data_IF_306662214222
#
_entry.id   IF_306662214222
#
_cell.length_a   1.000
_cell.length_b   1.000
_cell.length_c   1.000
_cell.angle_alpha   90.00
_cell.angle_beta   90.00
_cell.angle_gamma   90.00
#
_symmetry.space_group_name_H-M   'P 1'
#
loop_
_entity.id
_entity.type
_entity.pdbx_description
1 polymer ?
#
# COMPACT_ATOMS: atom_id res chain seq x y z
N UNK A 1 -38.24 -24.38 34.50
CA UNK A 1 -36.41 -24.79 34.32
C UNK A 1 -36.43 -23.49 33.68
N UNK A 2 -35.45 -22.68 34.14
CA UNK A 2 -34.80 -21.37 33.82
C UNK A 2 -33.41 -21.72 33.53
N UNK A 3 -32.92 -21.40 31.92
CA UNK A 3 -31.66 -21.21 32.31
C UNK A 3 -31.06 -19.94 31.86
N UNK A 4 -30.16 -19.46 31.80
CA UNK A 4 -29.58 -17.69 31.30
C UNK A 4 -28.27 -18.16 30.35
N UNK A 5 -28.77 -18.53 29.37
CA UNK A 5 -27.04 -18.49 28.61
C UNK A 5 -26.42 -16.92 28.26
N UNK A 6 -24.89 -16.26 28.13
CA UNK A 6 -24.79 -15.51 27.96
C UNK A 6 -23.39 -15.71 27.18
N UNK A 7 -23.24 -14.72 26.64
CA UNK A 7 -21.82 -14.95 25.66
C UNK A 7 -20.70 -13.87 25.54
N UNK A 8 -19.54 -14.05 26.16
CA UNK A 8 -18.36 -13.47 25.92
C UNK A 8 -17.41 -13.42 24.75
N UNK A 9 -17.25 -12.07 23.76
CA UNK A 9 -16.44 -12.09 22.77
C UNK A 9 -15.11 -11.43 22.85
N UNK A 10 -13.93 -11.52 22.81
CA UNK A 10 -12.69 -10.85 23.33
C UNK A 10 -12.23 -10.76 22.12
N UNK A 11 -11.36 -9.73 21.55
CA UNK A 11 -10.35 -9.22 20.96
C UNK A 11 -9.23 -8.79 21.53
N UNK A 12 -8.00 -8.49 20.69
CA UNK A 12 -7.04 -7.53 20.95
C UNK A 12 -7.32 -6.08 21.04
N UNK A 13 -6.93 -5.10 21.48
CA UNK A 13 -7.41 -4.01 21.93
C UNK A 13 -6.88 -2.98 20.26
N UNK A 14 -5.67 -3.74 19.94
CA UNK A 14 -5.57 -3.17 18.43
C UNK A 14 -4.35 -4.30 17.98
N UNK A 15 -4.71 -4.32 16.39
CA UNK A 15 -3.68 -5.15 15.45
C UNK A 15 -2.98 -4.19 14.57
N UNK A 16 -2.43 -4.55 13.45
CA UNK A 16 -1.82 -4.03 11.94
C UNK A 16 -2.40 -4.59 10.95
N UNK A 17 -2.95 -3.50 10.10
CA UNK A 17 -3.85 -4.54 8.91
C UNK A 17 -2.94 -4.89 8.00
N UNK A 18 -3.37 -6.43 7.62
CA UNK A 18 -3.11 -7.65 6.83
C UNK A 18 -2.55 -8.50 7.79
N UNK A 19 -2.10 -8.76 9.23
CA UNK A 19 -2.33 -9.67 10.13
C UNK A 19 -2.92 -10.50 10.36
N UNK A 20 -2.97 -11.85 11.29
CA UNK A 20 -3.73 -12.83 11.64
C UNK A 20 -4.13 -12.43 12.90
N UNK A 21 -5.28 -12.78 13.40
CA UNK A 21 -5.28 -12.09 14.80
C UNK A 21 -6.12 -13.29 15.39
N UNK A 22 -6.33 -13.75 16.82
CA UNK A 22 -7.19 -14.80 16.69
C UNK A 22 -8.06 -13.79 17.91
N UNK A 23 -9.30 -14.23 17.66
CA UNK A 23 -10.31 -13.63 18.96
C UNK A 23 -10.62 -14.82 19.63
N UNK A 24 -11.46 -14.94 21.18
CA UNK A 24 -11.95 -15.88 21.84
C UNK A 24 -13.59 -15.40 21.97
N UNK A 25 -14.19 -16.90 21.99
CA UNK A 25 -15.48 -16.10 22.80
C UNK A 25 -16.13 -17.51 23.57
N UNK A 26 -16.91 -17.30 24.67
CA UNK A 26 -17.27 -17.97 25.60
C UNK A 26 -18.84 -17.92 25.71
N UNK A 27 -19.17 -19.21 26.02
CA UNK A 27 -20.74 -19.55 25.77
C UNK A 27 -20.90 -20.04 27.19
N UNK A 28 -21.73 -19.70 27.95
CA UNK A 28 -22.18 -19.79 29.56
C UNK A 28 -23.64 -20.20 29.75
N UNK A 29 -23.89 -21.28 31.01
CA UNK A 29 -25.12 -20.59 31.32
C UNK A 29 -25.39 -20.67 33.15
N UNK A 30 -25.75 -19.07 32.96
CA UNK A 30 -25.71 -18.91 34.30
C UNK A 30 -26.81 -19.36 35.24
N UNK A 31 -27.72 -19.93 34.64
CA UNK A 31 -28.77 -20.41 35.20
C UNK A 31 -28.71 -21.80 35.96
N UNK A 32 -30.17 -21.96 37.06
CA UNK A 32 -30.03 -22.79 37.69
C UNK A 32 -30.85 -23.98 36.76
N UNK A 33 -31.35 -24.26 35.60
CA UNK A 33 -31.37 -25.48 35.05
C UNK A 33 -30.13 -25.92 33.85
N UNK A 34 -30.70 -26.70 33.26
CA UNK A 34 -29.71 -27.11 32.25
C UNK A 34 -29.96 -26.54 30.52
N UNK A 35 -29.39 -25.36 30.02
CA UNK A 35 -29.60 -25.53 28.92
C UNK A 35 -29.33 -26.69 27.77
N UNK A 36 -30.53 -26.40 27.28
CA UNK A 36 -30.87 -27.61 25.76
C UNK A 36 -30.43 -26.75 24.27
N UNK A 37 -29.85 -27.57 23.21
CA UNK A 37 -30.17 -27.17 22.24
C UNK A 37 -29.19 -25.46 22.32
N UNK A 38 -28.05 -25.64 22.85
CA UNK A 38 -27.60 -23.93 22.92
C UNK A 38 -26.48 -23.84 21.33
N UNK A 39 -26.97 -22.88 20.57
CA UNK A 39 -26.34 -22.56 19.80
C UNK A 39 -25.67 -21.25 19.92
N UNK A 40 -24.30 -21.05 19.50
CA UNK A 40 -23.70 -20.04 19.44
C UNK A 40 -22.94 -19.73 18.27
N UNK A 41 -22.42 -18.27 17.81
CA UNK A 41 -21.97 -18.00 16.60
C UNK A 41 -21.39 -16.39 16.79
N UNK A 42 -20.17 -16.53 16.25
CA UNK A 42 -19.50 -15.09 15.97
C UNK A 42 -19.51 -14.76 14.71
N UNK A 43 -19.72 -13.39 14.38
CA UNK A 43 -19.86 -12.79 13.02
C UNK A 43 -18.84 -11.65 13.48
N UNK A 44 -17.86 -11.55 12.21
CA UNK A 44 -16.31 -10.68 12.34
C UNK A 44 -16.95 -9.70 11.53
N UNK A 45 -16.93 -7.72 11.18
CA UNK A 45 -17.15 -7.23 10.75
C UNK A 45 -16.73 -5.68 10.77
N UNK A 46 -16.41 -5.26 9.65
CA UNK A 46 -16.39 -3.59 9.45
C UNK A 46 -17.68 -2.89 9.27
N UNK A 47 -17.06 -1.48 8.97
CA UNK A 47 -18.61 -0.52 8.24
C UNK A 47 -18.82 -0.98 6.74
N UNK A 48 -17.53 -1.92 6.06
CA UNK A 48 -17.91 -2.15 4.60
C UNK A 48 -18.25 -4.01 4.85
N UNK A 49 -18.86 -4.43 5.94
CA UNK A 49 -19.41 -5.79 5.62
C UNK A 49 -18.31 -6.99 6.53
N UNK A 50 -19.29 -8.63 6.40
CA UNK A 50 -18.70 -9.47 7.02
C UNK A 50 -16.73 -9.91 6.85
N UNK A 51 -16.47 -10.06 7.22
CA UNK A 51 -14.99 -10.53 7.23
C UNK A 51 -14.84 -12.38 7.64
N UNK A 52 -14.42 -13.01 6.60
CA UNK A 52 -14.34 -14.38 6.63
C UNK A 52 -13.06 -14.71 7.91
N UNK A 53 -14.14 -15.83 8.41
CA UNK A 53 -13.47 -16.20 9.89
C UNK A 53 -12.87 -17.73 9.68
N UNK A 54 -11.53 -18.29 10.62
CA UNK A 54 -11.39 -19.83 10.64
C UNK A 54 -11.42 -19.61 11.81
N UNK A 55 -11.39 -21.26 12.24
CA UNK A 55 -11.69 -21.70 14.06
C UNK A 55 -13.09 -22.65 13.95
N UNK A 56 -13.37 -22.61 15.42
CA UNK A 56 -13.99 -22.96 16.22
C UNK A 56 -15.25 -21.82 16.92
N UNK A 57 -15.29 -20.76 16.71
CA UNK A 57 -15.86 -19.47 17.77
C UNK A 57 -17.58 -19.94 17.10
N UNK A 58 -17.95 -21.10 16.17
CA UNK A 58 -19.54 -21.45 16.54
C UNK A 58 -19.48 -22.55 16.50
N UNK A 59 -21.08 -22.62 17.32
CA UNK A 59 -21.04 -24.15 18.17
C UNK A 59 -21.58 -24.72 17.30
N UNK A 60 -22.44 -25.78 16.78
CA UNK A 60 -23.24 -26.73 16.73
C UNK A 60 -24.23 -26.59 17.59
N UNK A 61 -24.73 -27.83 18.15
CA UNK A 61 -25.95 -28.08 18.94
C UNK A 61 -25.66 -28.82 20.35
N UNK A 62 -25.33 -27.61 21.27
CA UNK A 62 -24.83 -28.52 22.56
C UNK A 62 -25.61 -27.91 23.89
N UNK A 63 -25.14 -28.92 25.19
CA UNK A 63 -26.10 -28.46 26.43
C UNK A 63 -25.36 -28.64 27.32
N UNK A 64 -25.52 -27.30 27.79
CA UNK A 64 -24.97 -26.48 29.10
C UNK A 64 -25.80 -26.97 30.82
N UNK A 65 -24.79 -28.10 31.46
CA UNK A 65 -25.54 -27.70 32.78
C UNK A 65 -25.11 -26.36 33.31
N UNK A 66 -26.04 -26.54 34.45
CA UNK A 66 -25.84 -25.07 35.25
C UNK A 66 -24.65 -24.90 35.58
N UNK A 67 -24.03 -23.37 35.63
CA UNK A 67 -22.99 -22.96 35.72
C UNK A 67 -21.38 -23.25 34.55
N UNK A 68 -21.97 -24.19 33.72
CA UNK A 68 -20.97 -24.78 32.63
C UNK A 68 -20.95 -23.56 31.75
N UNK A 69 -20.08 -23.33 31.26
CA UNK A 69 -19.13 -22.45 29.95
C UNK A 69 -17.93 -23.51 28.82
N UNK A 70 -18.06 -23.25 28.21
CA UNK A 70 -17.21 -23.32 26.79
C UNK A 70 -16.80 -22.35 26.42
N UNK A 71 -15.35 -22.06 25.93
CA UNK A 71 -14.33 -21.17 25.47
C UNK A 71 -13.90 -21.69 23.81
N UNK A 72 -14.10 -20.65 22.85
CA UNK A 72 -13.65 -21.13 21.63
C UNK A 72 -12.57 -20.11 21.11
N UNK A 73 -12.13 -20.74 20.00
CA UNK A 73 -11.26 -19.74 19.84
C UNK A 73 -11.67 -19.60 17.99
N UNK A 74 -11.35 -18.26 17.42
CA UNK A 74 -11.79 -17.80 15.77
C UNK A 74 -10.43 -16.91 15.77
N UNK A 75 -9.56 -16.98 14.35
CA UNK A 75 -9.37 -15.99 13.80
C UNK A 75 -9.38 -15.51 12.03
N UNK A 76 -8.87 -14.45 12.14
CA UNK A 76 -9.38 -13.43 10.93
C UNK A 76 -8.01 -12.79 10.30
N UNK A 77 -7.86 -12.27 9.10
CA UNK A 77 -7.19 -11.31 8.73
C UNK A 77 -7.74 -10.11 8.90
N UNK A 78 -6.44 -9.20 9.68
CA UNK A 78 -7.07 -7.96 10.15
C UNK A 78 -7.30 -6.98 8.58
N UNK A 79 -8.20 -6.11 8.41
CA UNK A 79 -8.63 -5.66 7.22
C UNK A 79 -7.84 -4.01 7.19
N UNK A 80 -8.07 -3.20 6.35
CA UNK A 80 -7.56 -1.95 6.45
C UNK A 80 -8.24 -1.00 7.70
N UNK A 81 -9.53 -1.05 8.26
CA UNK A 81 -10.43 -0.58 8.99
C UNK A 81 -10.82 -1.07 10.03
N UNK A 82 -11.46 -0.37 10.76
CA UNK A 82 -11.30 -1.08 12.61
C UNK A 82 -12.55 -2.30 12.70
N UNK A 83 -12.69 -2.67 13.55
CA UNK A 83 -13.16 -4.40 13.47
C UNK A 83 -13.83 -4.45 14.63
N UNK A 84 -14.84 -5.41 14.29
CA UNK A 84 -16.22 -5.60 15.30
C UNK A 84 -16.08 -6.75 15.30
N UNK A 85 -16.22 -7.47 16.40
CA UNK A 85 -16.52 -8.89 16.63
C UNK A 85 -17.95 -8.97 16.79
N UNK A 86 -19.24 -9.57 17.12
CA UNK A 86 -20.38 -9.91 17.27
C UNK A 86 -20.47 -11.45 17.61
N UNK A 87 -21.04 -11.46 18.76
CA UNK A 87 -21.24 -13.27 19.28
C UNK A 87 -22.82 -13.60 20.15
N UNK A 88 -23.50 -14.48 19.38
CA UNK A 88 -25.02 -13.95 19.90
C UNK A 88 -24.92 -15.77 20.14
N UNK A 89 -25.41 -16.09 21.80
CA UNK A 89 -25.98 -17.50 21.81
C UNK A 89 -27.49 -17.37 21.74
N UNK A 90 -28.14 -18.83 21.98
CA UNK A 90 -29.58 -19.31 22.00
C UNK A 90 -29.83 -20.49 22.51
N UNK A 91 -30.79 -20.54 22.92
CA UNK A 91 -31.31 -22.11 23.66
C UNK A 91 -32.84 -22.06 23.10
N UNK A 92 -33.12 -23.49 23.63
CA UNK A 92 -34.36 -23.99 23.46
C UNK A 92 -35.18 -23.70 25.15
N UNK A 93 -34.26 -23.97 25.63
CA UNK A 93 -35.05 -23.71 27.18
C UNK A 93 -35.35 -22.66 27.44
N UNK A 94 -36.20 -21.90 27.94
CA UNK A 94 -36.65 -20.57 28.59
C UNK A 94 -35.86 -19.70 29.31
N UNK A 95 -35.06 -18.68 28.63
CA UNK A 95 -33.63 -18.10 28.78
C UNK A 95 -34.66 -16.50 30.26
N UNK A 96 -33.96 -16.49 31.53
CA UNK A 96 -34.80 -15.29 31.83
C UNK A 96 -33.83 -14.39 31.88
N UNK A 97 -32.42 -14.06 31.30
CA UNK A 97 -31.79 -13.02 30.58
C UNK A 97 -31.30 -12.59 29.40
N UNK A 98 -32.18 -12.68 28.52
CA UNK A 98 -32.05 -12.29 27.30
C UNK A 98 -30.73 -11.38 26.67
N UNK A 99 -30.76 -10.38 27.27
CA UNK A 99 -30.08 -9.52 27.36
C UNK A 99 -28.33 -9.53 27.34
N UNK A 100 -27.78 -10.81 28.03
CA UNK A 100 -26.68 -11.26 27.86
C UNK A 100 -26.27 -12.20 26.92
N UNK A 101 -27.09 -12.66 26.00
CA UNK A 101 -26.98 -13.83 24.98
C UNK A 101 -26.38 -12.75 23.43
N UNK A 102 -25.89 -11.46 23.31
CA UNK A 102 -24.99 -10.80 22.63
C UNK A 102 -24.00 -10.27 23.35
N UNK A 103 -22.76 -10.15 22.59
CA UNK A 103 -21.49 -9.55 23.04
C UNK A 103 -20.85 -9.09 22.03
N UNK A 104 -20.18 -7.81 21.94
CA UNK A 104 -19.82 -7.28 21.53
C UNK A 104 -17.69 -7.19 21.87
N UNK A 105 -16.69 -7.02 20.82
CA UNK A 105 -15.51 -6.38 20.98
C UNK A 105 -14.91 -6.06 19.98
N UNK A 106 -14.33 -4.81 20.05
CA UNK A 106 -13.87 -4.19 19.28
C UNK A 106 -12.36 -4.29 18.83
N UNK A 107 -11.08 -4.28 17.72
CA UNK A 107 -10.26 -4.09 17.32
C UNK A 107 -10.09 -2.75 16.63
N UNK A 108 -9.23 -2.03 17.28
CA UNK A 108 -8.46 -0.73 16.30
C UNK A 108 -7.17 -1.08 15.48
N UNK A 109 -7.65 -0.48 14.51
CA UNK A 109 -6.38 -1.14 13.21
C UNK A 109 -5.70 -0.19 13.00
N UNK A 110 -4.40 -0.71 13.07
CA UNK A 110 -2.89 0.42 12.59
C UNK A 110 -2.69 0.12 10.95
N UNK A 111 -2.51 1.27 10.26
CA UNK A 111 -3.05 1.37 9.36
C UNK A 111 -1.68 0.80 8.81
N UNK A 112 -0.96 0.05 7.56
CA UNK A 112 0.20 0.48 7.06
C UNK A 112 -0.01 0.29 5.66
N UNK A 113 0.90 0.58 4.55
CA UNK A 113 0.81 0.94 3.44
C UNK A 113 2.62 0.21 3.01
N UNK A 114 3.03 -0.42 1.83
CA UNK A 114 3.91 -0.40 1.40
C UNK A 114 3.94 -0.02 -0.20
N UNK A 115 4.66 1.49 0.28
CA UNK A 115 4.96 1.98 -1.39
C UNK A 115 6.25 1.56 -1.89
N UNK A 116 6.26 1.15 -3.13
CA UNK A 116 7.31 0.85 -4.03
C UNK A 116 7.47 1.74 -5.46
N UNK A 117 8.52 2.09 -5.43
CA UNK A 117 9.09 3.26 -6.81
C UNK A 117 10.14 2.59 -7.40
N UNK A 118 9.62 2.49 -9.11
CA UNK A 118 10.16 2.25 -10.21
C UNK A 118 10.66 3.46 -11.04
N UNK A 119 11.28 3.39 -11.76
CA UNK A 119 12.24 4.15 -12.40
C UNK A 119 12.81 3.85 -13.40
N UNK A 120 12.37 4.54 -14.81
CA UNK A 120 12.50 3.58 -16.25
C UNK A 120 12.78 4.99 -17.01
N UNK A 121 14.20 5.36 -18.31
CA UNK A 121 14.25 5.85 -19.47
C UNK A 121 13.79 5.47 -20.46
N UNK A 122 13.23 6.37 -21.39
CA UNK A 122 12.53 6.44 -22.53
C UNK A 122 14.19 5.65 -23.38
N UNK A 123 14.97 6.19 -23.57
CA UNK A 123 16.08 6.15 -24.23
C UNK A 123 17.48 6.12 -23.25
N UNK A 124 17.77 5.07 -22.58
CA UNK A 124 18.79 4.91 -21.70
C UNK A 124 20.28 4.70 -22.08
N UNK A 125 20.64 4.73 -23.57
CA UNK A 125 21.73 4.73 -24.88
C UNK A 125 21.73 5.40 -25.65
N UNK A 126 22.98 5.79 -25.92
CA UNK A 126 22.67 6.65 -27.77
C UNK A 126 21.80 7.91 -27.68
N UNK A 127 21.87 8.50 -26.50
CA UNK A 127 21.73 9.76 -26.65
C UNK A 127 22.58 10.73 -26.93
N UNK A 128 22.32 12.06 -27.66
CA UNK A 128 23.40 12.62 -28.07
C UNK A 128 22.98 14.14 -27.41
N UNK A 129 23.75 15.23 -27.60
CA UNK A 129 22.93 16.55 -27.30
C UNK A 129 22.11 17.27 -27.91
N UNK A 130 21.15 17.83 -27.03
CA UNK A 130 20.13 18.31 -28.21
C UNK A 130 19.27 17.74 -28.22
N UNK A 131 19.44 15.95 -27.70
CA UNK A 131 18.39 15.49 -27.68
C UNK A 131 17.54 15.35 -26.78
N UNK A 132 16.33 14.99 -26.99
CA UNK A 132 14.98 14.80 -25.62
C UNK A 132 14.54 13.30 -25.38
N UNK A 133 14.29 13.07 -24.13
CA UNK A 133 14.01 11.90 -23.55
C UNK A 133 13.10 12.12 -22.08
N UNK A 134 12.58 11.23 -21.76
CA UNK A 134 11.84 10.78 -20.51
C UNK A 134 12.16 10.04 -19.37
N UNK A 135 11.67 10.38 -18.42
CA UNK A 135 11.85 9.06 -16.95
C UNK A 135 10.53 8.69 -16.48
N UNK A 136 9.82 8.26 -16.64
CA UNK A 136 8.61 7.42 -16.00
C UNK A 136 8.80 6.76 -14.74
N UNK A 137 8.37 7.77 -13.97
CA UNK A 137 8.12 7.17 -12.48
C UNK A 137 7.31 6.26 -12.00
N UNK A 138 7.34 5.39 -11.79
CA UNK A 138 6.07 4.27 -11.25
C UNK A 138 5.74 4.57 -9.56
N UNK A 139 4.84 4.63 -9.16
CA UNK A 139 4.69 4.47 -7.52
C UNK A 139 3.50 3.33 -7.29
N UNK A 140 3.79 2.38 -6.77
CA UNK A 140 2.52 1.68 -6.25
C UNK A 140 2.49 1.21 -4.90
N UNK A 141 1.30 0.91 -4.29
CA UNK A 141 1.12 0.41 -3.13
C UNK A 141 0.50 -0.87 -3.40
N UNK A 142 1.71 -1.74 -2.61
CA UNK A 142 1.24 -2.73 -2.21
C UNK A 142 0.51 -3.32 -0.99
N UNK A 143 0.68 -2.13 -0.06
CA UNK A 143 0.18 -2.65 1.30
C UNK A 143 -1.29 -2.93 1.75
N UNK A 144 -1.67 -3.49 2.52
CA UNK A 144 -2.97 -3.83 2.72
C UNK A 144 -3.55 -1.78 3.43
N UNK A 145 -3.23 -0.95 3.46
CA UNK A 145 -3.97 0.15 3.88
C UNK A 145 -3.71 0.77 2.76
N UNK A 146 -4.88 2.20 2.94
CA UNK A 146 -4.32 3.23 1.77
C UNK A 146 -3.42 4.15 2.46
N UNK A 147 -1.97 4.26 1.25
CA UNK A 147 -0.92 5.35 1.68
C UNK A 147 -2.12 6.55 1.84
N UNK A 148 -1.36 8.21 2.29
CA UNK A 148 -1.62 9.02 2.45
C UNK A 148 -0.80 9.90 2.45
N UNK A 149 -0.94 11.17 2.05
CA UNK A 149 -0.17 12.70 1.97
C UNK A 149 1.24 11.90 1.30
N UNK A 150 1.51 11.71 -0.34
CA UNK A 150 2.75 10.74 -0.95
C UNK A 150 3.00 12.10 -1.32
N UNK A 151 4.45 11.91 -1.53
CA UNK A 151 5.20 12.29 -1.79
C UNK A 151 6.25 11.87 -2.81
N UNK A 152 6.36 11.89 -3.89
CA UNK A 152 7.52 11.85 -4.96
C UNK A 152 8.31 12.89 -5.23
N UNK A 153 9.92 12.64 -4.94
CA UNK A 153 11.37 13.70 -5.68
C UNK A 153 11.76 12.95 -6.25
N UNK A 154 12.44 13.77 -6.71
CA UNK A 154 13.30 13.65 -8.14
C UNK A 154 14.31 15.00 -8.18
N UNK A 155 15.55 14.50 -8.04
CA UNK A 155 16.55 15.73 -8.40
C UNK A 155 17.09 15.43 -9.81
N UNK A 156 17.06 15.42 -10.82
CA UNK A 156 17.72 15.90 -11.93
C UNK A 156 18.96 16.19 -12.02
N UNK A 157 20.08 15.19 -12.76
CA UNK A 157 21.40 15.22 -12.36
C UNK A 157 21.38 16.53 -13.52
N UNK A 158 22.87 17.71 -12.89
CA UNK A 158 23.08 18.89 -13.76
C UNK A 158 23.73 18.21 -14.63
N UNK A 159 23.64 18.87 -16.48
CA UNK A 159 23.69 18.27 -17.89
C UNK A 159 22.37 17.41 -18.33
N UNK A 160 21.49 17.24 -17.58
CA UNK A 160 19.88 17.47 -17.95
C UNK A 160 19.27 18.44 -17.77
N UNK A 161 18.63 18.87 -18.46
CA UNK A 161 17.34 20.01 -17.98
C UNK A 161 16.19 19.64 -18.42
N UNK A 162 15.14 19.86 -17.29
CA UNK A 162 13.32 19.81 -17.06
C UNK A 162 13.32 20.28 -18.19
N UNK A 163 12.13 20.00 -18.75
CA UNK A 163 11.35 20.67 -19.83
C UNK A 163 9.99 20.61 -19.68
N UNK A 164 9.56 19.73 -19.22
CA UNK A 164 8.35 19.18 -18.70
C UNK A 164 7.92 18.19 -18.15
N UNK A 165 6.87 18.13 -17.00
CA UNK A 165 6.25 17.30 -15.91
C UNK A 165 5.51 17.05 -16.22
N UNK A 166 4.42 15.80 -16.00
CA UNK A 166 3.26 15.67 -15.97
C UNK A 166 2.63 14.30 -14.95
N UNK A 167 1.63 14.28 -14.48
CA UNK A 167 1.41 12.83 -13.61
C UNK A 167 0.07 12.37 -13.91
N UNK A 168 -0.07 10.63 -14.37
CA UNK A 168 -0.56 10.50 -13.58
C UNK A 168 -1.43 9.58 -12.93
N UNK A 169 -2.59 9.86 -11.91
CA UNK A 169 -2.74 9.82 -10.48
C UNK A 169 -2.04 10.65 -9.38
N UNK A 170 -1.26 11.85 -9.83
CA UNK A 170 -0.69 12.99 -9.09
C UNK A 170 -0.68 14.13 -9.80
N UNK A 171 -0.23 15.24 -8.54
CA UNK A 171 -0.27 16.13 -9.17
C UNK A 171 1.45 16.54 -9.11
N UNK A 172 1.78 16.88 -10.75
CA UNK A 172 3.47 16.99 -10.62
C UNK A 172 3.86 18.97 -10.66
N UNK A 173 4.92 18.74 -10.63
CA UNK A 173 5.68 20.33 -10.59
C UNK A 173 7.01 20.37 -10.44
N UNK A 174 7.72 21.36 -10.69
CA UNK A 174 9.04 21.09 -10.60
C UNK A 174 9.53 22.82 -10.87
N UNK A 175 10.66 22.98 -9.80
CA UNK A 175 11.64 24.61 -9.84
C UNK A 175 12.97 24.26 -10.28
N UNK A 176 13.47 24.29 -11.59
CA UNK A 176 14.13 23.98 -12.55
C UNK A 176 14.73 22.22 -12.70
N UNK A 177 15.61 21.63 -11.90
CA UNK A 177 15.69 20.29 -12.07
C UNK A 177 15.13 19.36 -10.78
N UNK A 178 15.12 20.22 -9.94
CA UNK A 178 13.99 19.71 -8.91
C UNK A 178 12.46 19.27 -9.57
N UNK A 179 12.12 17.97 -8.91
CA UNK A 179 10.77 18.04 -9.49
C UNK A 179 10.27 16.91 -8.32
N UNK A 180 8.88 17.17 -8.33
CA UNK A 180 7.88 17.07 -7.07
C UNK A 180 7.07 16.39 -7.94
N UNK A 181 5.95 15.08 -7.32
CA UNK A 181 4.88 14.85 -7.03
C UNK A 181 4.06 14.59 -6.24
N UNK A 182 2.78 14.84 -6.35
CA UNK A 182 2.18 15.12 -4.40
C UNK A 182 0.61 13.71 -5.21
N UNK A 183 0.37 13.21 -4.00
CA UNK A 183 -1.24 12.12 -4.01
C UNK A 183 -1.47 12.41 -2.87
N UNK A 184 -3.03 12.87 -2.74
CA UNK A 184 -3.09 12.88 -1.78
C UNK A 184 -3.77 11.61 -0.66
N UNK A 185 -4.22 10.52 -1.60
CA UNK A 185 -4.42 9.07 -1.41
C UNK A 185 -4.14 8.32 -2.20
N UNK A 186 -3.62 7.31 -1.99
CA UNK A 186 -3.59 6.10 -3.56
C UNK A 186 -4.00 4.54 -2.42
N UNK A 187 -4.41 4.17 -2.96
CA UNK A 187 -5.26 3.04 -2.06
C UNK A 187 -4.77 1.62 -3.02
N UNK A 188 -5.29 0.62 -1.50
CA UNK A 188 -4.29 -1.04 -1.57
C UNK A 188 -4.14 -1.47 -3.63
N UNK A 189 -3.17 -1.49 -3.81
CA UNK A 189 -3.28 -2.14 -5.44
C UNK A 189 -3.07 -1.07 -6.30
N UNK A 190 -3.63 0.57 -5.97
CA UNK A 190 -2.92 1.03 -6.75
C UNK A 190 -1.84 1.82 -7.50
N UNK A 191 -1.57 2.37 -8.67
CA UNK A 191 -0.36 3.02 -8.62
C UNK A 191 -0.41 4.30 -9.60
N UNK A 192 0.61 5.36 -9.17
CA UNK A 192 0.79 6.71 -10.09
C UNK A 192 1.57 6.67 -10.79
N UNK A 193 1.98 7.34 -11.97
CA UNK A 193 3.11 7.60 -12.65
C UNK A 193 3.62 9.31 -13.06
N UNK A 194 4.78 9.21 -12.42
CA UNK A 194 5.17 10.69 -12.81
C UNK A 194 6.14 10.60 -13.93
N UNK A 195 5.66 11.57 -15.25
CA UNK A 195 6.64 11.80 -15.92
C UNK A 195 7.81 12.93 -16.39
N UNK A 196 8.76 12.54 -16.54
CA UNK A 196 9.41 13.84 -16.84
C UNK A 196 10.14 13.96 -18.18
N UNK A 197 10.30 14.84 -18.52
CA UNK A 197 10.89 14.93 -20.00
C UNK A 197 11.78 16.02 -19.98
N UNK A 198 13.37 15.74 -20.63
CA UNK A 198 14.39 16.29 -20.06
C UNK A 198 15.20 16.59 -21.58
N UNK A 199 15.91 17.69 -21.54
CA UNK A 199 17.24 17.99 -22.70
C UNK A 199 18.33 17.69 -22.29
N UNK A 200 18.76 17.35 -22.86
CA UNK A 200 20.33 16.42 -22.70
C UNK A 200 21.58 18.07 -23.37
N UNK A 201 22.11 18.29 -22.33
CA UNK A 201 23.35 19.40 -22.12
C UNK A 201 24.64 18.99 -23.28
N UNK A 202 25.34 19.44 -24.35
CA UNK A 202 26.32 19.28 -24.78
C UNK A 202 27.59 18.66 -24.20
N UNK A 203 27.26 17.30 -24.82
CA UNK A 203 28.87 16.35 -24.11
C UNK A 203 30.31 17.28 -24.78
N UNK A 204 31.10 17.43 -24.67
CA UNK A 204 31.57 18.30 -25.60
C UNK A 204 33.06 17.28 -26.31
N UNK A 205 33.32 16.31 -25.37
CA UNK A 205 34.34 15.43 -25.46
C UNK A 205 34.52 13.73 -25.20
N UNK A 206 33.54 13.20 -24.43
CA UNK A 206 33.62 12.49 -23.95
C UNK A 206 31.56 11.59 -23.43
N UNK A 207 31.68 10.40 -23.78
CA UNK A 207 30.41 9.95 -23.48
C UNK A 207 30.42 9.99 -21.87
N UNK A 208 29.32 10.78 -21.30
CA UNK A 208 29.15 11.30 -20.18
C UNK A 208 27.78 10.46 -19.31
N UNK A 209 27.85 9.77 -18.54
CA UNK A 209 26.99 8.99 -17.70
C UNK A 209 26.26 9.52 -16.18
N UNK A 210 24.82 9.92 -16.71
CA UNK A 210 23.99 10.56 -15.26
C UNK A 210 23.34 9.99 -15.15
N UNK A 211 23.46 9.50 -13.64
CA UNK A 211 22.31 8.53 -12.78
C UNK A 211 21.56 9.58 -12.33
N UNK A 212 20.56 9.11 -12.30
CA UNK A 212 18.99 10.04 -11.88
C UNK A 212 18.38 9.06 -10.63
N UNK A 213 17.94 9.26 -9.77
CA UNK A 213 17.29 8.86 -8.41
C UNK A 213 16.06 9.64 -7.81
N UNK A 214 14.95 9.10 -7.97
CA UNK A 214 13.83 9.31 -6.92
C UNK A 214 13.66 8.42 -6.05
N UNK A 215 12.49 9.12 -5.17
CA UNK A 215 12.09 8.48 -3.98
C UNK A 215 10.91 9.17 -3.86
N UNK A 216 10.03 8.36 -2.85
CA UNK A 216 8.84 8.62 -2.80
C UNK A 216 8.98 8.33 -1.13
N UNK A 217 7.96 9.22 -0.49
CA UNK A 217 7.15 8.79 1.08
C UNK A 217 5.80 8.95 1.31
N UNK A 218 5.34 8.61 2.75
CA UNK A 218 4.18 9.04 2.72
C UNK A 218 4.03 9.16 4.13
N UNK A 219 2.71 9.80 4.80
CA UNK A 219 2.41 9.75 6.07
C UNK A 219 1.74 8.70 6.55
N UNK A 220 1.41 7.18 5.76
CA UNK A 220 1.09 6.41 6.16
C UNK A 220 2.42 5.66 6.76
N UNK A 221 2.40 4.85 7.85
CA UNK A 221 3.81 3.80 8.12
C UNK A 221 3.77 3.01 6.94
N UNK A 222 5.22 2.80 6.50
CA UNK A 222 5.82 2.35 5.52
C UNK A 222 6.95 1.23 5.88
N UNK A 223 6.35 -0.30 6.05
CA UNK A 223 7.64 -1.60 6.97
C UNK A 223 8.62 -1.75 6.23
N UNK A 224 8.57 -1.59 4.38
CA UNK A 224 9.82 -1.96 3.27
C UNK A 224 9.79 -0.55 3.09
N UNK A 225 10.68 0.45 3.69
CA UNK A 225 11.47 1.75 2.83
C UNK A 225 12.50 1.10 1.82
N UNK A 226 12.77 0.10 1.80
CA UNK A 226 14.18 -0.28 0.68
C UNK A 226 13.83 0.32 -0.78
N UNK A 227 12.49 -0.66 -0.78
CA UNK A 227 11.52 -0.39 -1.79
C UNK A 227 11.04 0.96 -2.43
N UNK A 228 11.34 2.04 -2.08
CA UNK A 228 10.66 3.60 -2.19
C UNK A 228 11.87 4.41 -2.93
N UNK A 229 12.53 4.24 -3.09
CA UNK A 229 13.83 4.52 -4.58
C UNK A 229 13.72 3.75 -5.88
N UNK A 230 14.06 4.60 -6.40
CA UNK A 230 14.42 3.68 -8.11
C UNK A 230 15.62 4.63 -8.72
N UNK A 231 16.57 4.19 -9.09
CA UNK A 231 17.40 4.94 -10.22
C UNK A 231 17.85 4.16 -11.39
N UNK A 232 17.90 5.07 -12.13
CA UNK A 232 18.39 4.60 -13.98
C UNK A 232 19.24 5.82 -13.85
N UNK A 233 20.72 5.41 -14.59
CA UNK A 233 21.82 5.64 -15.65
C UNK A 233 21.63 6.02 -17.17
N UNK A 234 21.83 7.10 -17.55
CA UNK A 234 21.72 7.77 -19.10
C UNK A 234 23.04 7.86 -19.88
N UNK A 235 23.55 7.59 -20.84
CA UNK A 235 24.39 8.05 -21.33
C UNK A 235 24.16 9.09 -22.57
N UNK A 236 24.76 10.41 -22.95
CA UNK A 236 25.06 10.99 -23.55
C UNK A 236 26.43 10.83 -24.28
N UNK A 237 26.75 10.42 -25.77
CA UNK A 237 27.57 10.11 -26.63
C UNK A 237 27.66 12.01 -26.95
N UNK A 238 29.17 12.58 -27.11
CA UNK A 238 29.52 13.91 -27.98
C UNK A 238 29.03 13.72 -29.44
N UNK A 239 28.52 14.94 -29.70
CA UNK A 239 27.82 15.01 -31.10
C UNK A 239 29.78 15.82 -31.91
N UNK A 240 30.12 15.36 -32.83
CA UNK A 240 30.98 15.87 -33.68
C UNK A 240 30.62 16.45 -34.92
N UNK A 241 30.44 17.70 -35.00
CA UNK A 241 30.55 18.43 -36.39
C UNK A 241 31.65 18.29 -37.43
N UNK A 242 32.29 17.33 -37.92
CA UNK A 242 33.65 17.93 -38.76
C UNK A 242 33.13 18.46 -40.00
N UNK A 243 34.00 19.79 -40.53
CA UNK A 243 34.05 20.19 -41.62
C UNK A 243 35.31 20.15 -42.36
N UNK A 244 35.18 19.52 -43.41
CA UNK A 244 36.15 19.92 -44.55
C UNK A 244 36.48 20.97 -45.80
N UNK A 245 37.29 21.70 -45.01
CA UNK A 245 37.49 23.06 -46.32
C UNK A 245 38.95 22.92 -46.89
N UNK A 246 37.92 22.85 -48.46
CA UNK A 246 39.13 22.52 -49.82
C UNK A 246 39.38 23.62 -50.28
N UNK A 247 40.55 24.57 -49.79
CA UNK A 247 41.01 25.57 -50.41
C UNK A 247 42.46 25.38 -51.98
N UNK A 248 41.50 25.72 -52.84
CA UNK A 248 42.35 26.12 -54.00
C UNK A 248 43.15 26.88 -54.20
N UNK A 249 44.34 26.90 -54.56
CA UNK A 249 45.23 28.08 -55.03
C UNK A 249 44.92 28.71 -55.94
N UNK A 250 44.81 30.70 -55.45
CA UNK A 250 43.78 31.64 -56.02
C UNK A 250 44.36 31.50 -57.44
N UNK A 251 45.50 31.04 -57.91
CA UNK A 251 46.21 31.12 -59.41
C UNK A 251 46.61 30.02 -59.62
N UNK A 252 46.67 29.18 -60.59
CA UNK A 252 47.19 28.17 -61.49
C UNK A 252 47.23 28.82 -63.12
N UNK A 253 48.78 29.19 -63.23
CA UNK A 253 48.96 29.14 -64.72
C UNK A 253 48.67 28.20 -64.97
N UNK A 254 48.40 27.97 -66.41
CA UNK A 254 48.46 27.16 -67.50
C UNK A 254 50.03 27.13 -68.26
N UNK A 255 50.65 26.02 -68.49
CA UNK A 255 51.59 26.06 -68.59
C UNK A 255 51.70 25.74 -70.32
#
# INVERSE_FOLDING_TARGET
PLADVATVVSLPANATAGTVVTGTVSYSNNGTSTAANVTGSVVVGTAGGVISTSGTGNTTTLTLAPGASIQLTFTFTVPASNVTATSTVTTTTADNTPSNNIGTAALAVNAVADLSLSKVASQPNGNTASSTMSFAIVVVNAGPSTAADITVTDVVPAGLNVLSVSGAGLTASNTGNNVQGTISSLVSGATATLTIVVSMSNATSATLGYTNTASVTSTTPDPTPTNNTGTVTVTVAPLADVATVVSLPANATAG
#
